data_IF_694927679526
#
_entry.id   IF_694927679526
#
_cell.length_a   1.000
_cell.length_b   1.000
_cell.length_c   1.000
_cell.angle_alpha   90.00
_cell.angle_beta   90.00
_cell.angle_gamma   90.00
#
_symmetry.space_group_name_H-M   'P 1'
#
loop_
_entity.id
_entity.type
_entity.pdbx_description
1 polymer ?
#
# COMPACT_ATOMS: atom_id res chain seq x y z
N UNK A 1 12.69 5.51 7.51
CA UNK A 1 12.64 6.56 8.22
C UNK A 1 11.67 7.03 9.45
N UNK A 2 12.12 7.20 10.13
CA UNK A 2 10.89 7.62 11.77
C UNK A 2 10.96 9.08 11.97
N UNK A 3 9.72 9.84 11.78
CA UNK A 3 9.52 11.18 12.57
C UNK A 3 9.58 11.29 13.53
N UNK A 4 9.51 12.64 13.98
CA UNK A 4 9.45 13.01 15.43
C UNK A 4 9.35 12.50 16.82
N UNK A 5 7.54 12.44 16.37
CA UNK A 5 6.51 11.69 16.84
C UNK A 5 6.61 10.39 16.77
N UNK A 6 7.44 9.21 16.21
CA UNK A 6 7.95 8.16 16.28
C UNK A 6 7.01 7.13 15.42
N UNK A 7 6.57 8.20 14.13
CA UNK A 7 5.81 7.50 12.99
C UNK A 7 6.96 7.10 12.43
N UNK A 8 6.99 5.77 11.12
CA UNK A 8 7.25 5.40 10.22
C UNK A 8 7.11 6.00 9.09
N UNK A 9 7.35 6.89 8.35
CA UNK A 9 6.89 7.19 7.12
C UNK A 9 6.84 6.33 5.87
N UNK A 10 6.04 6.58 5.58
CA UNK A 10 5.68 5.17 4.62
C UNK A 10 4.64 5.56 3.37
N UNK A 11 4.62 4.50 2.35
CA UNK A 11 3.48 5.24 1.20
C UNK A 11 2.66 3.83 0.89
N UNK A 12 1.39 4.43 0.63
CA UNK A 12 0.62 2.96 0.30
C UNK A 12 0.12 3.21 -1.22
N UNK A 13 -0.10 1.91 -1.49
CA UNK A 13 -0.16 1.85 -3.50
C UNK A 13 -1.86 1.48 -3.40
N UNK A 14 -2.83 2.05 -3.87
CA UNK A 14 -4.20 1.00 -4.52
C UNK A 14 -4.27 1.29 -5.85
N UNK A 15 -4.02 0.07 -6.14
CA UNK A 15 -3.48 -0.24 -7.57
C UNK A 15 -5.28 -0.55 -8.10
N UNK A 16 -5.64 0.44 -9.16
CA UNK A 16 -6.91 0.10 -10.00
C UNK A 16 -7.20 -0.53 -11.13
N UNK A 17 -8.03 -1.28 -11.71
CA UNK A 17 -7.60 -2.07 -12.82
C UNK A 17 -9.25 -1.44 -13.72
N UNK A 18 -9.67 -1.85 -14.57
CA UNK A 18 -10.49 -1.28 -15.80
C UNK A 18 -12.21 -1.57 -14.81
N UNK A 19 -11.68 -2.36 -14.12
CA UNK A 19 -12.93 -2.70 -12.97
C UNK A 19 -13.16 -2.06 -12.33
N UNK A 20 -12.69 -1.26 -11.90
CA UNK A 20 -12.65 0.04 -10.82
C UNK A 20 -12.98 -0.95 -9.47
N UNK A 21 -12.03 -2.33 -9.59
CA UNK A 21 -11.07 -3.26 -8.70
C UNK A 21 -9.42 -2.81 -8.19
N UNK A 22 -9.42 -3.14 -7.17
CA UNK A 22 -8.09 -2.71 -6.46
C UNK A 22 -7.47 -4.05 -6.11
N UNK A 23 -6.14 -4.01 -6.23
CA UNK A 23 -5.26 -5.00 -6.08
C UNK A 23 -4.86 -5.06 -4.37
N UNK A 24 -5.34 -6.04 -4.00
CA UNK A 24 -5.11 -6.78 -2.13
C UNK A 24 -4.48 -8.30 -2.52
N UNK A 25 -3.34 -8.02 -1.51
CA UNK A 25 -2.17 -9.23 -1.42
C UNK A 25 -2.31 -9.60 0.07
N UNK A 26 -2.16 -10.96 0.06
CA UNK A 26 -1.68 -11.72 1.30
C UNK A 26 -0.50 -12.02 1.92
N UNK A 27 -0.22 -11.09 2.87
CA UNK A 27 1.18 -11.30 3.01
C UNK A 27 1.70 -12.81 3.36
N UNK A 28 2.89 -13.31 2.63
CA UNK A 28 3.40 -14.34 2.92
C UNK A 28 3.37 -14.88 4.47
N UNK A 29 3.12 -16.27 4.19
CA UNK A 29 2.42 -17.18 5.69
C UNK A 29 1.91 -16.24 6.65
N UNK A 30 1.06 -15.36 6.35
CA UNK A 30 -0.26 -14.96 7.25
C UNK A 30 -1.07 -14.91 6.49
N UNK A 31 -2.63 -14.94 7.43
CA UNK A 31 -3.34 -14.92 6.80
C UNK A 31 -3.98 -13.31 7.26
N UNK A 32 -3.07 -12.47 6.26
CA UNK A 32 -3.81 -11.31 6.48
C UNK A 32 -3.43 -10.58 4.82
N UNK A 33 -4.60 -9.89 4.59
CA UNK A 33 -4.64 -9.26 3.33
C UNK A 33 -4.55 -7.55 3.14
N UNK A 34 -3.72 -6.96 2.66
CA UNK A 34 -3.36 -5.62 2.65
C UNK A 34 -3.27 -5.29 1.07
N UNK A 35 -3.70 -3.63 1.35
CA UNK A 35 -2.94 -3.05 -0.10
C UNK A 35 -1.43 -2.78 0.16
N UNK A 36 -0.31 -3.19 -1.05
CA UNK A 36 0.93 -2.61 -1.23
C UNK A 36 1.19 -1.55 -0.13
N UNK A 37 2.12 -1.54 0.51
CA UNK A 37 2.68 -0.14 1.40
C UNK A 37 4.34 -0.68 1.81
N UNK A 38 5.07 0.38 1.82
CA UNK A 38 6.62 0.11 2.25
C UNK A 38 7.14 1.62 2.88
N UNK A 39 8.00 1.57 3.80
CA UNK A 39 9.10 2.67 4.37
C UNK A 39 9.78 3.46 3.13
N UNK A 40 9.46 4.78 3.66
CA UNK A 40 10.55 6.03 2.53
C UNK A 40 11.87 5.16 3.73
N UNK A 41 12.81 5.51 2.50
CA UNK A 41 14.03 5.57 2.29
C UNK A 41 14.75 7.23 3.13
N UNK A 42 15.80 7.49 3.57
CA UNK A 42 16.22 8.56 3.36
C UNK A 42 16.25 9.25 2.55
N UNK A 43 16.18 10.94 2.09
CA UNK A 43 16.05 11.41 1.01
C UNK A 43 15.52 10.89 0.00
N UNK A 44 13.84 9.66 0.09
CA UNK A 44 13.69 9.46 -0.99
C UNK A 44 13.06 10.04 -1.30
N UNK A 45 12.03 10.79 -2.47
CA UNK A 45 10.93 11.37 -2.30
C UNK A 45 9.98 10.24 -2.72
N UNK A 46 8.33 10.74 -2.07
CA UNK A 46 7.42 9.69 -2.04
C UNK A 46 7.27 9.01 -3.02
N UNK A 47 7.37 10.05 -4.79
CA UNK A 47 6.67 9.78 -5.74
C UNK A 47 8.18 8.28 -6.21
N UNK A 48 9.69 8.56 -6.13
CA UNK A 48 10.62 7.22 -6.25
C UNK A 48 10.49 5.97 -5.15
N UNK A 49 9.50 6.54 -3.75
CA UNK A 49 9.64 5.30 -2.95
C UNK A 49 8.31 4.36 -3.68
N UNK A 50 7.09 4.81 -3.52
CA UNK A 50 6.08 4.13 -4.33
C UNK A 50 6.75 3.46 -5.56
N UNK A 51 7.50 3.65 -6.31
CA UNK A 51 7.92 3.12 -7.78
C UNK A 51 8.89 2.17 -7.29
N UNK A 52 9.32 1.99 -6.12
CA UNK A 52 10.63 0.98 -5.72
C UNK A 52 9.23 -0.01 -4.89
N UNK A 53 8.63 0.39 -3.96
CA UNK A 53 7.72 -0.25 -3.65
C UNK A 53 7.02 -1.50 -4.73
N UNK A 54 6.35 -0.48 -5.56
CA UNK A 54 5.54 -1.53 -6.87
C UNK A 54 5.84 -2.41 -7.34
N UNK A 55 7.50 -1.88 -7.65
CA UNK A 55 8.53 -3.03 -8.27
C UNK A 55 8.84 -4.34 -7.17
N UNK A 56 9.21 -4.25 -5.94
CA UNK A 56 9.73 -5.21 -5.11
C UNK A 56 8.39 -5.97 -4.85
N UNK A 57 7.32 -5.38 -4.49
CA UNK A 57 6.33 -6.08 -4.06
C UNK A 57 5.17 -6.73 -4.92
N UNK A 58 4.83 -6.02 -6.12
CA UNK A 58 4.31 -6.53 -6.95
C UNK A 58 4.76 -6.36 -8.89
N UNK A 59 5.71 -6.36 -8.87
CA UNK A 59 6.63 -6.64 -9.43
C UNK A 59 6.11 -5.58 -11.09
N UNK A 60 5.53 -4.45 -10.94
CA UNK A 60 5.31 -3.51 -11.91
C UNK A 60 6.40 -2.59 -11.57
N UNK A 61 6.69 -1.45 -12.60
CA UNK A 61 7.21 -0.60 -13.45
C UNK A 61 6.26 1.04 -13.65
N UNK A 62 7.30 1.95 -13.93
CA UNK A 62 6.53 3.34 -14.31
C UNK A 62 5.80 2.73 -15.97
N UNK A 63 6.15 2.02 -16.01
CA UNK A 63 5.31 1.96 -17.73
C UNK A 63 3.80 0.90 -17.61
N UNK A 64 3.33 0.01 -17.01
CA UNK A 64 2.80 -0.27 -15.91
C UNK A 64 1.44 -0.06 -15.88
N UNK A 65 1.53 1.39 -15.23
CA UNK A 65 0.68 2.43 -14.55
C UNK A 65 0.67 3.64 -15.09
N UNK A 66 -0.56 4.52 -14.67
CA UNK A 66 -0.64 6.04 -14.73
C UNK A 66 -0.87 6.18 -13.44
N UNK A 67 -0.41 7.57 -12.59
CA UNK A 67 -1.10 7.87 -11.62
C UNK A 67 -1.88 9.04 -11.56
N UNK A 68 -3.00 8.80 -11.38
CA UNK A 68 -4.34 8.97 -10.99
C UNK A 68 -4.10 10.29 -9.95
N UNK A 69 -3.84 10.09 -8.59
CA UNK A 69 -4.08 10.63 -7.77
C UNK A 69 -3.46 10.32 -6.71
N UNK A 70 -3.31 11.19 -5.68
CA UNK A 70 -2.24 10.88 -3.98
C UNK A 70 -2.71 11.64 -2.85
N UNK A 71 -2.83 11.30 -1.79
CA UNK A 71 -3.94 11.86 -0.64
C UNK A 71 -2.67 12.77 -0.59
N UNK A 72 -3.14 14.18 0.04
CA UNK A 72 -2.61 15.46 0.25
C UNK A 72 -2.28 15.62 1.31
N UNK A 73 -2.39 14.98 2.28
CA UNK A 73 -1.90 14.80 3.95
C UNK A 73 -1.48 13.76 4.14
N UNK A 74 -0.17 13.27 5.22
CA UNK A 74 -0.13 12.16 6.12
C UNK A 74 -1.79 11.47 6.47
N UNK A 75 -1.46 10.15 6.23
CA UNK A 75 -2.86 9.38 7.36
C UNK A 75 -2.09 8.86 7.95
N UNK A 76 -2.33 8.42 9.23
CA UNK A 76 -1.53 7.88 10.51
C UNK A 76 -2.36 6.52 10.97
N UNK A 77 -1.69 6.23 11.47
CA UNK A 77 -2.20 4.50 12.28
C UNK A 77 -1.20 4.21 13.48
N UNK A 78 -2.10 3.87 14.84
CA UNK A 78 -1.00 3.57 15.69
C UNK A 78 -0.98 1.84 15.80
N UNK A 79 0.28 1.20 15.57
CA UNK A 79 0.36 -0.32 15.19
C UNK A 79 -0.05 -1.06 16.82
N UNK A 80 -0.73 -1.52 16.86
CA UNK A 80 -1.20 -2.50 18.83
C UNK A 80 0.08 -3.17 18.95
N UNK A 81 0.68 -2.98 20.54
CA UNK A 81 1.29 -3.39 20.71
C UNK A 81 1.78 -5.15 20.68
N UNK A 82 0.55 -5.82 20.59
CA UNK A 82 0.73 -7.37 19.76
C UNK A 82 1.04 -7.55 18.44
N UNK A 83 1.22 -6.38 17.86
CA UNK A 83 1.90 -6.67 16.41
C UNK A 83 3.17 -5.88 15.70
N UNK A 84 3.25 -5.18 17.13
CA UNK A 84 4.72 -4.62 16.96
C UNK A 84 5.57 -5.89 17.90
N UNK A 85 6.97 -5.99 16.90
CA UNK A 85 8.01 -6.93 16.99
C UNK A 85 8.73 -6.55 18.11
N UNK A 86 9.39 -6.80 19.28
CA UNK A 86 10.44 -6.54 20.37
C UNK A 86 11.74 -5.89 19.32
N UNK A 87 11.81 -5.42 18.31
CA UNK A 87 12.84 -4.43 17.86
C UNK A 87 12.51 -3.03 17.37
N UNK A 88 11.10 -3.09 17.08
CA UNK A 88 10.40 -1.81 16.05
C UNK A 88 10.20 -0.56 16.89
N UNK A 89 10.97 0.26 16.53
CA UNK A 89 11.37 1.11 17.32
C UNK A 89 10.29 2.73 16.77
N UNK A 90 9.52 2.14 16.44
CA UNK A 90 8.31 3.15 15.95
C UNK A 90 7.40 2.64 16.32
N UNK A 91 5.78 3.57 16.60
CA UNK A 91 4.86 3.31 17.65
C UNK A 91 3.68 3.32 16.18
N UNK A 92 3.66 3.48 15.13
CA UNK A 92 2.69 3.38 13.84
C UNK A 92 3.45 3.92 12.85
N UNK A 93 2.19 4.20 11.55
CA UNK A 93 2.89 4.41 10.39
C UNK A 93 1.67 5.79 10.05
N UNK A 94 3.13 6.45 9.19
CA UNK A 94 2.51 7.66 8.49
C UNK A 94 2.50 7.73 6.82
N UNK A 95 1.28 7.84 6.59
CA UNK A 95 1.18 7.26 4.73
C UNK A 95 0.76 7.97 4.13
N UNK A 96 1.41 8.60 2.84
CA UNK A 96 0.63 9.26 1.54
C UNK A 96 0.46 7.62 0.72
N UNK A 97 -1.32 7.86 0.32
CA UNK A 97 -1.52 6.90 -0.39
C UNK A 97 -1.67 7.43 -1.89
N UNK A 98 -1.23 6.48 -3.16
CA UNK A 98 -1.09 6.80 -4.42
C UNK A 98 -2.14 5.88 -5.09
N UNK A 99 -2.90 6.50 -6.15
CA UNK A 99 -3.87 5.99 -6.30
C UNK A 99 -3.21 5.64 -8.07
N UNK A 100 -3.31 4.20 -8.89
CA UNK A 100 -2.39 4.10 -10.07
C UNK A 100 -3.67 3.37 -10.95
N UNK A 101 -3.79 3.77 -11.85
CA UNK A 101 -4.81 2.92 -13.37
C UNK A 101 -3.64 1.51 -13.57
N UNK A 102 -3.70 0.19 -13.43
CA UNK A 102 -3.00 -0.30 -14.32
C UNK A 102 -3.49 -0.81 -15.64
N UNK A 103 -2.50 -0.74 -16.46
CA UNK A 103 -2.39 0.03 -18.18
C UNK A 103 -2.72 -1.68 -18.75
N UNK A 104 -1.69 -2.79 -18.18
CA UNK A 104 -1.35 -4.01 -18.67
C UNK A 104 -2.02 -4.65 -18.48
N UNK A 105 -1.91 -6.11 -19.01
CA UNK A 105 -2.37 -7.29 -17.85
C UNK A 105 -2.16 -7.84 -17.33
N UNK A 106 -2.50 -8.87 -16.08
CA UNK A 106 -2.99 -9.31 -15.08
C UNK A 106 -1.12 -9.87 -15.17
N UNK A 107 -0.75 -10.48 -16.21
CA UNK A 107 0.51 -11.84 -16.43
C UNK A 107 1.70 -10.53 -16.14
N UNK A 108 1.23 -9.29 -16.32
CA UNK A 108 2.71 -8.31 -15.57
C UNK A 108 2.78 -8.51 -14.18
N UNK A 109 1.88 -8.70 -13.29
CA UNK A 109 1.80 -8.89 -11.61
C UNK A 109 2.91 -9.99 -11.18
N UNK A 110 3.73 -9.76 -11.01
CA UNK A 110 4.89 -10.80 -10.20
C UNK A 110 5.12 -10.37 -8.93
N UNK A 111 4.92 -11.70 -8.03
CA UNK A 111 4.95 -11.73 -6.71
C UNK A 111 5.97 -11.66 -5.73
N UNK A 112 7.16 -12.37 -6.82
CA UNK A 112 8.52 -13.22 -6.85
C UNK A 112 10.15 -12.29 -7.61
N UNK A 113 9.49 -10.64 -7.49
CA UNK A 113 10.78 -10.07 -8.11
C UNK A 113 11.73 -10.22 -7.18
N UNK A 114 11.90 -10.67 -5.81
CA UNK A 114 12.96 -10.41 -4.83
C UNK A 114 12.94 -11.37 -4.21
N UNK A 115 13.99 -11.46 -3.22
CA UNK A 115 14.19 -12.71 -2.53
C UNK A 115 13.54 -12.84 -1.21
N UNK A 116 12.83 -11.75 -0.62
CA UNK A 116 11.95 -11.60 0.14
C UNK A 116 10.60 -11.23 -0.56
N UNK A 117 10.11 -11.81 -0.76
CA UNK A 117 8.67 -11.32 -1.36
C UNK A 117 7.31 -11.22 -0.17
N UNK A 118 6.97 -10.19 -0.71
CA UNK A 118 5.46 -9.59 0.84
C UNK A 118 4.89 -10.06 0.91
N UNK A 119 4.08 -10.59 -0.73
CA UNK A 119 2.76 -11.57 -1.14
C UNK A 119 3.03 -12.99 -1.15
N UNK A 120 2.36 -13.90 -1.00
CA UNK A 120 2.11 -15.36 -1.61
C UNK A 120 1.14 -15.15 -2.37
N UNK A 121 -0.44 -14.45 -2.25
CA UNK A 121 -1.42 -14.61 -3.19
C UNK A 121 -1.80 -12.96 -3.37
N UNK A 122 -2.66 -12.59 -4.23
CA UNK A 122 -3.17 -11.68 -4.90
C UNK A 122 -5.02 -11.58 -5.07
N UNK A 123 -5.40 -10.73 -5.15
CA UNK A 123 -6.70 -10.93 -6.11
C UNK A 123 -7.14 -9.40 -6.41
N UNK A 124 -7.84 -8.95 -7.58
CA UNK A 124 -8.97 -8.01 -7.35
C UNK A 124 -10.13 -7.89 -6.79
N UNK A 125 -10.69 -6.63 -5.80
CA UNK A 125 -11.91 -6.73 -4.82
C UNK A 125 -12.31 -5.40 -4.99
N UNK A 126 -13.38 -5.40 -4.64
CA UNK A 126 -13.80 -3.85 -4.67
C UNK A 126 -13.32 -3.01 -3.38
N UNK A 127 -12.99 -1.77 -3.08
CA UNK A 127 -12.24 -0.80 -2.45
C UNK A 127 -13.25 -1.50 -1.11
N UNK A 128 -14.41 -1.32 -0.91
CA UNK A 128 -15.14 -1.54 0.53
C UNK A 128 -14.86 -3.18 0.95
N UNK A 129 -14.67 -4.07 -0.17
CA UNK A 129 -14.58 -5.17 0.47
C UNK A 129 -13.04 -5.32 1.12
N UNK A 130 -12.50 -4.39 0.74
CA UNK A 130 -11.07 -4.59 1.49
C UNK A 130 -10.75 -3.98 2.77
N UNK A 131 -11.57 -2.79 2.27
CA UNK A 131 -11.82 -2.16 4.06
C UNK A 131 -12.41 -3.02 5.48
N UNK A 132 -13.06 -3.87 5.06
CA UNK A 132 -13.63 -4.89 5.74
C UNK A 132 -13.03 -6.04 5.96
N UNK A 133 -11.92 -6.25 5.11
CA UNK A 133 -10.80 -7.88 5.38
C UNK A 133 -9.79 -7.20 6.17
N UNK A 134 -9.23 -5.82 5.99
CA UNK A 134 -8.36 -5.39 6.32
C UNK A 134 -7.95 -5.59 8.10
N UNK A 135 -6.63 -5.33 8.94
CA UNK A 135 -7.05 -5.11 10.14
C UNK A 135 -7.86 -3.59 10.85
N UNK A 136 -8.53 -3.83 11.65
CA UNK A 136 -9.38 -3.18 12.22
C UNK A 136 -8.40 -1.48 12.39
N UNK A 137 -6.96 -1.97 12.91
CA UNK A 137 -6.41 -0.32 13.11
C UNK A 137 -6.06 0.08 11.91
N UNK A 138 -5.89 -0.74 10.65
CA UNK A 138 -5.96 0.25 9.45
C UNK A 138 -7.38 0.17 8.82
N UNK A 139 -8.21 -0.20 8.76
CA UNK A 139 -9.43 0.31 8.38
C UNK A 139 -9.86 1.80 8.40
N UNK A 140 -9.69 2.90 9.33
CA UNK A 140 -10.03 4.03 9.11
C UNK A 140 -8.74 4.39 8.59
N UNK A 141 -7.82 4.48 8.37
CA UNK A 141 -7.19 4.54 6.71
C UNK A 141 -7.64 4.62 5.57
N UNK A 142 -7.51 3.14 5.47
CA UNK A 142 -8.10 2.77 3.87
C UNK A 142 -9.56 3.65 3.47
N UNK A 143 -10.25 4.02 4.70
CA UNK A 143 -11.44 4.89 4.78
C UNK A 143 -10.91 6.22 3.82
N UNK A 144 -10.06 6.50 4.74
CA UNK A 144 -9.65 7.86 4.84
C UNK A 144 -9.17 8.24 3.44
N UNK A 145 -8.38 7.64 3.04
CA UNK A 145 -7.75 7.48 1.50
C UNK A 145 -8.85 7.49 0.96
N UNK A 146 -9.98 6.55 0.91
CA UNK A 146 -11.04 6.56 -0.64
C UNK A 146 -11.73 7.74 -0.39
N UNK A 147 -11.98 7.88 0.81
CA UNK A 147 -12.43 9.45 0.56
C UNK A 147 -11.95 10.43 0.21
N UNK A 148 -10.50 10.77 0.08
CA UNK A 148 -9.82 11.74 -0.79
C UNK A 148 -9.89 11.24 -1.80
N UNK A 149 -9.54 9.72 -2.74
CA UNK A 149 -9.01 9.69 -3.96
C UNK A 149 -10.47 8.78 -4.63
N UNK A 150 -11.67 9.58 -4.10
CA UNK A 150 -12.68 8.45 -4.71
C UNK A 150 -13.03 9.04 -6.08
N UNK A 151 -12.82 10.88 -5.93
CA UNK A 151 -13.60 10.94 -7.41
C UNK A 151 -12.45 11.09 -8.82
N UNK A 152 -11.53 10.20 -8.21
CA UNK A 152 -10.67 9.80 -9.25
C UNK A 152 -11.05 8.22 -9.81
N UNK A 153 -11.79 7.85 -9.28
CA UNK A 153 -12.40 6.16 -9.27
C UNK A 153 -13.21 6.26 -10.90
N UNK A 154 -14.33 7.69 -10.97
CA UNK A 154 -14.63 7.11 -12.26
C UNK A 154 -14.24 8.58 -13.34
#
# INVERSE_FOLDING_TARGET
MIDENGFRLNVGIILTNYNQRVFFGKRINKNVWQFPQGGLKNNESHVNGMFRELKEEIGLTRDDVIIIGKTTKWLSYEIPKSYLKGTSNYKGQKQIWFLLKFIKEDIAIDLNTTTKPEFDQWTWIKYEDAIKKTAKFKSFVYKKAYSELSSFFY
#
